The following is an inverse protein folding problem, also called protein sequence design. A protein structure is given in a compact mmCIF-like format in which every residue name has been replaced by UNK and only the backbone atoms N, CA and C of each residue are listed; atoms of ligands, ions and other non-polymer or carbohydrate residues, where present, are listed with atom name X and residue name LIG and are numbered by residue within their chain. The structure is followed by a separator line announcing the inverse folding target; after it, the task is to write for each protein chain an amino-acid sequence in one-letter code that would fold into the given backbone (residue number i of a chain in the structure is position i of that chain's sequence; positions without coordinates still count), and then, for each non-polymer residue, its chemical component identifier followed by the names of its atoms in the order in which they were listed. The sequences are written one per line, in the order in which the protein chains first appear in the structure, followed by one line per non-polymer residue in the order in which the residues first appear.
data_IF_764507409983
#
_entry.id   IF_764507409983
#
_cell.length_a   1.000
_cell.length_b   1.000
_cell.length_c   1.000
_cell.angle_alpha   90.00
_cell.angle_beta   90.00
_cell.angle_gamma   90.00
#
_symmetry.space_group_name_H-M   'P 1'
#
loop_
_entity.id
_entity.type
_entity.pdbx_description
1 polymer ?
#
# COMPACT_ATOMS: atom_id res chain seq x y z
N UNK A 1 12.36 -5.10 4.73
CA UNK A 1 10.99 -5.33 4.61
C UNK A 1 10.55 -3.36 5.11
N UNK A 2 10.18 -3.01 4.76
CA UNK A 2 9.06 -2.10 5.51
C UNK A 2 8.00 -2.22 6.54
N UNK A 3 7.91 -1.73 7.38
CA UNK A 3 6.75 -1.65 8.64
C UNK A 3 5.43 -1.76 7.86
N UNK A 4 4.76 -2.41 8.16
CA UNK A 4 2.89 -2.79 7.81
C UNK A 4 2.13 -1.41 7.91
N UNK A 5 2.92 -0.90 9.37
CA UNK A 5 1.96 0.37 9.83
C UNK A 5 3.20 1.21 10.10
N UNK A 6 2.57 2.89 9.36
CA UNK A 6 3.17 3.81 9.72
C UNK A 6 2.56 5.48 9.49
N UNK A 7 2.69 6.07 10.75
CA UNK A 7 2.21 7.24 10.77
C UNK A 7 2.82 8.27 10.74
N UNK A 8 2.05 9.91 10.68
CA UNK A 8 2.61 10.98 10.52
C UNK A 8 1.59 11.76 10.79
N UNK A 9 2.00 12.83 11.62
CA UNK A 9 1.36 14.27 12.22
C UNK A 9 1.49 15.30 10.48
N UNK A 10 0.86 15.93 10.09
CA UNK A 10 0.60 16.69 9.69
C UNK A 10 -0.39 18.04 9.77
N UNK A 11 0.42 18.90 10.83
CA UNK A 11 -0.47 19.68 11.66
C UNK A 11 -1.33 18.53 12.48
N UNK A 12 -2.66 19.10 12.31
CA UNK A 12 -3.38 18.24 13.05
C UNK A 12 -4.21 16.99 12.57
N UNK A 13 -3.77 16.55 11.26
CA UNK A 13 -4.47 15.37 10.74
C UNK A 13 -3.35 14.52 10.95
N UNK A 14 -3.99 13.22 11.55
CA UNK A 14 -3.23 11.97 11.35
C UNK A 14 -3.14 11.15 9.81
N UNK A 15 -2.14 10.98 9.56
CA UNK A 15 -2.18 9.87 8.28
C UNK A 15 -1.42 8.63 8.47
N UNK A 16 -2.41 7.41 8.62
CA UNK A 16 -1.61 6.03 9.10
C UNK A 16 -1.82 5.33 7.67
N UNK A 17 -0.48 4.54 7.15
CA UNK A 17 -0.43 3.95 6.05
C UNK A 17 -0.84 2.62 6.80
N UNK A 18 -1.42 1.70 5.85
CA UNK A 18 -1.50 0.36 6.14
C UNK A 18 -1.12 -0.63 5.01
N UNK A 19 -0.17 -1.40 5.18
CA UNK A 19 0.59 -2.02 3.81
C UNK A 19 -0.36 -3.83 4.01
N UNK A 20 -1.13 -3.73 2.97
CA UNK A 20 -1.96 -5.00 2.36
C UNK A 20 -0.93 -6.16 1.68
N UNK A 21 -0.15 -5.90 1.06
CA UNK A 21 0.87 -6.36 0.04
C UNK A 21 1.93 -5.41 -0.09
N UNK A 22 3.43 -6.16 -0.24
CA UNK A 22 4.77 -5.61 -0.54
C UNK A 22 5.35 -7.09 -1.51
N UNK A 23 5.87 -6.77 -2.53
CA UNK A 23 6.45 -7.48 -3.53
C UNK A 23 7.42 -6.20 -3.99
N UNK A 24 8.65 -7.65 -4.47
CA UNK A 24 9.84 -7.24 -5.03
C UNK A 24 9.98 -8.10 -6.42
N UNK A 25 10.20 -7.01 -7.62
CA UNK A 25 9.71 -7.69 -8.95
C UNK A 25 9.35 -6.94 -10.07
N UNK A 26 8.80 -7.33 -11.18
CA UNK A 26 8.29 -6.73 -12.15
C UNK A 26 7.25 -5.40 -12.18
N UNK A 27 7.21 -4.13 -12.29
CA UNK A 27 6.59 -3.56 -12.08
C UNK A 27 5.76 -3.24 -13.84
N UNK A 28 4.41 -3.88 -13.94
CA UNK A 28 3.82 -4.06 -15.14
C UNK A 28 3.61 -3.30 -16.04
N UNK A 29 2.69 -1.80 -15.10
CA UNK A 29 2.39 -0.82 -15.62
C UNK A 29 3.03 0.81 -15.82
N UNK A 30 4.60 0.20 -15.24
CA UNK A 30 5.43 1.51 -16.28
C UNK A 30 6.62 0.26 -17.18
N UNK A 31 6.48 -0.40 -18.14
CA UNK A 31 7.33 -1.29 -19.00
C UNK A 31 8.78 -0.65 -18.95
N UNK A 32 9.07 0.84 -18.23
CA UNK A 32 10.67 0.99 -18.55
C UNK A 32 10.95 1.19 -17.28
N UNK A 33 10.69 -0.07 -16.34
CA UNK A 33 11.12 -0.14 -15.08
C UNK A 33 11.61 -1.12 -14.88
N UNK A 34 12.78 -1.91 -15.74
CA UNK A 34 12.99 -2.97 -15.59
C UNK A 34 14.51 -2.89 -15.10
N UNK A 35 15.38 -3.94 -14.63
CA UNK A 35 16.51 -3.50 -13.59
C UNK A 35 17.64 -2.54 -14.30
N UNK A 36 17.75 -3.53 -15.83
CA UNK A 36 18.62 -2.27 -16.58
C UNK A 36 18.71 -0.65 -16.38
N UNK A 37 17.71 -0.38 -16.22
CA UNK A 37 16.94 1.23 -16.18
C UNK A 37 16.82 1.26 -14.51
N UNK A 38 16.52 0.78 -13.64
CA UNK A 38 16.42 0.92 -12.34
C UNK A 38 17.68 0.95 -11.40
N UNK A 39 18.37 0.15 -11.83
CA UNK A 39 19.81 0.45 -11.37
C UNK A 39 20.51 1.42 -11.70
N UNK A 40 20.15 2.53 -12.21
CA UNK A 40 21.14 3.19 -13.17
C UNK A 40 20.55 4.25 -12.05
N UNK A 41 19.46 4.20 -11.58
CA UNK A 41 19.04 5.37 -10.46
C UNK A 41 19.03 4.59 -8.99
N UNK A 42 20.19 5.38 -8.26
CA UNK A 42 20.95 4.90 -6.99
C UNK A 42 19.98 5.67 -5.98
N UNK A 43 18.92 6.70 -6.37
CA UNK A 43 18.58 6.98 -5.01
C UNK A 43 16.73 6.19 -4.94
N UNK A 44 16.63 5.26 -5.68
CA UNK A 44 15.68 4.54 -5.86
C UNK A 44 15.77 3.38 -4.80
N UNK A 45 17.05 3.04 -4.33
CA UNK A 45 17.46 2.21 -3.09
C UNK A 45 17.68 2.40 -1.59
N UNK A 46 17.43 1.87 -0.73
CA UNK A 46 16.80 0.63 -0.53
C UNK A 46 15.77 0.53 -0.82
N UNK A 47 15.15 1.84 -0.79
CA UNK A 47 13.37 1.63 -0.24
C UNK A 47 12.45 1.12 -1.36
N UNK A 48 12.66 1.54 -2.79
CA UNK A 48 11.55 1.97 -4.03
C UNK A 48 12.91 0.27 -4.89
N UNK A 49 14.00 -0.22 -5.08
CA UNK A 49 14.28 -1.09 -5.59
C UNK A 49 15.12 -1.71 -4.68
N UNK A 50 15.52 -2.99 -5.11
CA UNK A 50 16.76 -3.28 -4.57
C UNK A 50 18.11 -3.42 -4.95
N UNK A 51 18.69 -3.91 -4.37
CA UNK A 51 20.49 -4.06 -5.58
C UNK A 51 20.23 -4.71 -6.52
N UNK A 52 19.55 -5.58 -7.51
CA UNK A 52 20.06 -6.16 -8.42
C UNK A 52 18.74 -4.98 -8.89
N UNK A 53 18.01 -4.26 -9.23
CA UNK A 53 17.46 -3.52 -9.70
C UNK A 53 15.73 -3.57 -9.76
N UNK A 54 15.60 -4.65 -8.88
CA UNK A 54 14.09 -5.04 -8.89
C UNK A 54 12.96 -4.03 -8.15
N UNK A 55 11.94 -3.58 -9.10
CA UNK A 55 11.18 -2.64 -8.09
C UNK A 55 10.34 -3.21 -6.79
N UNK A 56 10.47 -2.24 -5.77
CA UNK A 56 9.55 -3.00 -4.65
C UNK A 56 8.05 -2.04 -4.39
N UNK A 57 7.56 -2.64 -4.50
CA UNK A 57 5.87 -2.46 -5.36
C UNK A 57 4.97 -2.56 -3.75
N UNK A 58 4.32 -1.75 -3.31
CA UNK A 58 3.48 -1.72 -2.21
C UNK A 58 2.02 -1.31 -2.75
N UNK A 59 0.94 -2.38 -2.15
CA UNK A 59 -0.61 -2.01 -2.07
C UNK A 59 -1.19 -1.61 -0.60
N UNK A 60 -1.07 -0.52 -0.36
CA UNK A 60 -1.58 -0.25 1.05
C UNK A 60 -2.47 0.52 0.93
N UNK A 61 -3.25 0.90 2.17
CA UNK A 61 -4.10 2.01 2.25
C UNK A 61 -3.66 2.90 3.07
N UNK A 62 -4.18 4.46 3.35
CA UNK A 62 -3.85 5.30 3.93
C UNK A 62 -5.15 5.43 5.25
N UNK A 63 -5.39 5.71 5.78
CA UNK A 63 -6.44 6.55 7.05
C UNK A 63 -6.06 8.28 7.31
N UNK A 64 -6.72 8.79 7.02
CA UNK A 64 -6.76 10.33 7.58
C UNK A 64 -7.29 10.74 8.12
N UNK A 65 -6.93 10.83 9.18
CA UNK A 65 -7.86 11.03 10.93
C UNK A 65 -7.72 12.50 10.27
N UNK A 66 -8.84 13.48 11.16
CA UNK A 66 -9.34 14.75 11.12
C UNK A 66 -9.76 14.72 12.47
N UNK A 67 -10.19 16.35 13.28
CA UNK A 67 -10.74 16.37 14.00
C UNK A 67 -12.34 15.61 14.02
N UNK A 68 -13.08 15.52 12.83
CA UNK A 68 -14.23 15.16 12.79
C UNK A 68 -14.18 14.21 11.28
N UNK A 69 -14.13 13.76 11.18
CA UNK A 69 -13.62 13.04 9.83
C UNK A 69 -12.21 11.74 9.58
N UNK A 70 -12.73 10.73 9.78
CA UNK A 70 -11.92 9.25 9.46
C UNK A 70 -11.69 8.48 8.37
N UNK A 71 -11.48 9.01 7.00
CA UNK A 71 -11.07 8.99 5.66
C UNK A 71 -10.27 7.81 5.33
N UNK A 72 -10.82 6.81 5.06
CA UNK A 72 -9.34 5.35 4.21
C UNK A 72 -9.61 5.85 2.87
N UNK A 73 -8.36 6.09 2.55
CA UNK A 73 -7.84 6.29 0.58
C UNK A 73 -7.36 4.74 0.27
N UNK A 74 -8.02 4.41 -0.54
CA UNK A 74 -8.20 3.08 -1.49
C UNK A 74 -7.99 1.88 0.06
N UNK A 75 -8.64 0.82 -0.52
CA UNK A 75 -9.25 -0.39 0.28
C UNK A 75 -8.48 -1.73 0.12
N UNK A 76 -7.27 -1.52 -0.64
CA UNK A 76 -6.70 -2.35 -1.45
C UNK A 76 -7.46 -3.68 -2.02
N UNK A 77 -6.78 -4.76 -2.40
CA UNK A 77 -7.26 -5.88 -3.07
C UNK A 77 -8.54 -6.70 -2.34
N UNK A 78 -8.39 -6.86 -1.21
CA UNK A 78 -9.25 -7.38 -0.31
C UNK A 78 -8.66 -8.68 -0.60
N UNK A 79 -9.36 -9.87 0.26
CA UNK A 79 -9.55 -11.11 0.76
C UNK A 79 -10.45 -11.99 -0.04
N UNK A 80 -10.36 -12.88 -0.33
CA UNK A 80 -11.47 -13.75 -0.98
C UNK A 80 -12.43 -13.69 -2.30
N UNK A 81 -11.22 -12.87 -3.07
CA UNK A 81 -11.69 -12.19 -4.22
C UNK A 81 -11.15 -13.08 -5.41
N UNK A 82 -11.69 -13.27 -6.48
CA UNK A 82 -11.83 -13.81 -8.14
C UNK A 82 -10.99 -12.67 -8.13
N UNK A 83 -9.61 -12.74 -9.51
CA UNK A 83 -9.47 -11.56 -9.78
C UNK A 83 -8.00 -12.54 -11.02
N UNK A 84 -7.78 -11.93 -12.19
CA UNK A 84 -7.29 -12.60 -13.61
C UNK A 84 -5.67 -12.39 -13.05
N UNK A 85 -5.16 -11.42 -12.41
CA UNK A 85 -3.72 -11.71 -12.04
C UNK A 85 -4.12 -12.12 -10.93
N UNK A 86 -3.25 -14.02 -11.00
CA UNK A 86 -2.74 -14.80 -10.13
C UNK A 86 -2.79 -14.35 -9.16
N UNK A 87 -1.32 -13.64 -9.02
CA UNK A 87 -0.35 -12.88 -7.95
C UNK A 87 -1.66 -12.10 -6.58
N UNK A 88 -3.02 -11.70 -7.43
CA UNK A 88 -3.92 -11.25 -6.64
C UNK A 88 -4.93 -12.18 -6.57
N UNK A 89 -5.28 -13.05 -6.93
CA UNK A 89 -6.24 -13.92 -6.82
C UNK A 89 -6.58 -14.40 -5.52
N UNK A 90 -7.70 -14.66 -4.81
CA UNK A 90 -7.98 -14.94 -3.47
C UNK A 90 -7.25 -15.16 -2.53
N UNK A 91 -6.76 -13.63 -2.32
CA UNK A 91 -5.95 -13.10 -1.21
C UNK A 91 -6.09 -13.53 0.18
N UNK A 92 -5.57 -13.93 1.18
CA UNK A 92 -5.68 -13.99 2.47
C UNK A 92 -4.70 -13.70 2.70
N UNK A 93 -4.96 -11.63 3.26
CA UNK A 93 -3.98 -11.07 4.03
C UNK A 93 -4.50 -10.86 5.51
N UNK A 94 -3.48 -10.25 6.24
CA UNK A 94 -4.07 -9.80 7.62
C UNK A 94 -4.76 -7.99 7.42
N UNK A 95 -4.60 -7.68 6.19
CA UNK A 95 -5.27 -6.13 6.28
C UNK A 95 -6.07 -5.52 6.74
N UNK A 96 -6.99 -6.29 7.50
CA UNK A 96 -7.97 -6.21 8.48
C UNK A 96 -8.06 -6.18 10.02
N UNK A 97 -7.06 -6.99 10.11
CA UNK A 97 -6.28 -7.50 11.55
C UNK A 97 -5.51 -5.93 11.75
N UNK A 98 -4.53 -5.46 10.62
CA UNK A 98 -3.31 -4.90 10.56
C UNK A 98 -4.25 -3.46 10.70
N UNK A 99 -5.29 -3.06 10.50
CA UNK A 99 -6.22 -1.59 9.96
C UNK A 99 -6.39 -1.96 11.96
N UNK A 100 -7.24 -2.45 12.73
CA UNK A 100 -7.29 -2.69 13.81
C UNK A 100 -6.37 -2.61 14.46
N UNK A 101 -5.15 -3.37 14.35
CA UNK A 101 -3.74 -3.23 15.31
C UNK A 101 -3.34 -1.49 15.44
N UNK A 102 -3.83 -0.70 14.30
CA UNK A 102 -3.40 0.58 13.87
C UNK A 102 -4.35 1.44 14.52
N UNK A 103 -5.50 0.93 15.40
CA UNK A 103 -6.06 1.52 16.06
C UNK A 103 -7.79 1.75 15.84
N UNK A 104 -8.03 1.34 14.50
CA UNK A 104 -9.10 1.80 13.87
C UNK A 104 -9.76 0.86 13.45
N UNK A 105 -11.30 0.52 13.47
CA UNK A 105 -12.11 -0.55 13.23
C UNK A 105 -13.23 -0.10 12.00
N UNK A 106 -13.58 -0.95 11.29
CA UNK A 106 -14.14 -0.49 10.10
C UNK A 106 -15.20 0.51 10.42
N UNK A 107 -15.94 0.48 11.35
CA UNK A 107 -16.83 1.53 11.97
C UNK A 107 -16.87 2.46 12.26
N UNK A 108 -15.26 2.61 12.48
CA UNK A 108 -15.20 3.79 12.25
C UNK A 108 -14.68 5.30 11.45
N UNK A 109 -14.33 4.33 10.29
CA UNK A 109 -14.04 4.48 8.70
C UNK A 109 -15.88 5.42 8.59
N UNK A 110 -15.67 6.59 8.14
CA UNK A 110 -16.90 7.49 7.72
C UNK A 110 -17.07 7.80 6.26
N UNK A 111 -15.40 7.88 5.30
CA UNK A 111 -15.48 8.29 3.91
C UNK A 111 -14.31 7.31 3.63
N UNK A 112 -15.03 6.79 2.06
CA UNK A 112 -13.91 5.98 1.19
C UNK A 112 -13.87 6.60 0.10
N UNK A 113 -12.48 6.81 0.41
CA UNK A 113 -11.87 7.28 -1.53
C UNK A 113 -11.15 6.65 -2.16
N UNK A 114 -10.91 6.28 -3.68
CA UNK A 114 -10.04 5.64 -4.50
C UNK A 114 -9.42 6.92 -4.98
N UNK A 115 -8.08 6.13 -5.12
CA UNK A 115 -6.74 6.80 -5.81
C UNK A 115 -7.17 6.41 -7.43
N UNK A 116 -7.61 5.38 -7.77
CA UNK A 116 -7.98 5.18 -9.41
C UNK A 116 -8.76 3.68 -9.33
N UNK A 117 -9.27 3.45 -10.18
CA UNK A 117 -10.09 2.32 -10.67
C UNK A 117 -9.44 0.88 -11.38
N UNK A 118 -9.74 -0.10 -10.58
CA UNK A 118 -9.39 -1.03 -11.64
C UNK A 118 -10.76 -1.66 -12.45
#
# INVERSE_FOLDING_TARGET
MTEKISSWNIGEVKVTRIVEVERTGPMFVVPDAIPENIIKMPWLRPYFADEQGNTIVSVHALVIETSDKCIIVDTCLGNDKERHIPAWNNLQTKFLEDLERAGYKTTDIDTVLCTHLH
#
